data_IF_145340875337
#
_entry.id   IF_145340875337
#
_cell.length_a   1.000
_cell.length_b   1.000
_cell.length_c   1.000
_cell.angle_alpha   90.00
_cell.angle_beta   90.00
_cell.angle_gamma   90.00
#
_symmetry.space_group_name_H-M   'P 1'
#
loop_
_entity.id
_entity.type
_entity.pdbx_description
1 polymer ?
#
# COMPACT_ATOMS: atom_id res chain seq x y z
N UNK A 1 -22.00 3.31 -17.70
CA UNK A 1 -21.04 4.07 -18.32
C UNK A 1 -19.81 3.54 -17.49
N UNK A 2 -20.22 3.63 -16.07
CA UNK A 2 -19.15 2.63 -15.00
C UNK A 2 -18.25 1.31 -15.84
N UNK A 3 -19.47 0.28 -16.03
CA UNK A 3 -18.66 -1.11 -16.53
C UNK A 3 -17.86 -0.80 -18.08
N UNK A 4 -18.26 0.08 -18.68
CA UNK A 4 -17.22 0.33 -19.54
C UNK A 4 -15.82 1.01 -19.43
N UNK A 5 -15.96 1.54 -18.63
CA UNK A 5 -14.81 2.20 -17.72
C UNK A 5 -13.64 1.20 -17.09
N UNK A 6 -14.51 0.11 -16.13
CA UNK A 6 -13.76 -0.62 -15.00
C UNK A 6 -14.01 -1.88 -15.22
N UNK A 7 -14.74 -2.08 -16.41
CA UNK A 7 -15.14 -3.65 -16.82
C UNK A 7 -15.95 -4.68 -15.98
N UNK A 8 -16.35 -5.70 -16.33
CA UNK A 8 -17.56 -6.20 -15.86
C UNK A 8 -17.91 -6.31 -14.71
N UNK A 9 -17.22 -6.63 -13.97
CA UNK A 9 -17.34 -6.92 -12.36
C UNK A 9 -16.47 -5.68 -11.49
N UNK A 10 -17.43 -4.88 -11.50
CA UNK A 10 -17.39 -3.99 -10.67
C UNK A 10 -18.76 -3.94 -9.55
N UNK A 11 -18.96 -3.75 -8.37
CA UNK A 11 -20.23 -3.57 -7.24
C UNK A 11 -20.00 -2.32 -7.14
N UNK A 12 -20.99 -1.73 -7.54
CA UNK A 12 -21.52 -0.30 -6.95
C UNK A 12 -22.35 -0.71 -6.21
N UNK A 13 -22.13 0.00 -4.29
CA UNK A 13 -22.38 0.22 -3.50
C UNK A 13 -23.34 1.71 -3.47
N UNK A 14 -24.52 2.02 -3.78
CA UNK A 14 -25.39 3.14 -3.43
C UNK A 14 -25.52 3.27 -2.26
N UNK A 15 -25.29 4.36 -1.55
CA UNK A 15 -25.81 4.83 -0.23
C UNK A 15 -26.87 5.58 -0.28
N UNK A 16 -28.25 5.56 -0.56
CA UNK A 16 -29.52 6.04 -0.41
C UNK A 16 -29.50 7.16 0.80
N UNK A 17 -29.07 7.16 1.83
CA UNK A 17 -29.05 8.31 3.24
C UNK A 17 -28.44 9.64 2.42
N UNK A 18 -27.50 9.25 1.73
CA UNK A 18 -26.29 10.44 1.45
C UNK A 18 -26.46 11.25 0.30
N UNK A 19 -27.81 11.07 -0.26
CA UNK A 19 -28.11 11.32 -1.83
C UNK A 19 -27.25 10.82 -2.75
N UNK A 20 -26.85 9.72 -3.11
CA UNK A 20 -26.73 8.46 -4.26
C UNK A 20 -24.90 9.04 -4.65
N UNK A 21 -24.11 9.05 -3.41
CA UNK A 21 -22.87 8.45 -3.88
C UNK A 21 -22.81 7.37 -4.36
N UNK A 22 -21.52 6.98 -5.24
CA UNK A 22 -21.50 5.85 -5.75
C UNK A 22 -19.95 5.35 -5.15
N UNK A 23 -20.31 4.50 -4.35
CA UNK A 23 -18.54 3.76 -3.89
C UNK A 23 -18.48 2.61 -5.03
N UNK A 24 -17.25 3.13 -5.59
CA UNK A 24 -16.71 2.21 -6.06
C UNK A 24 -16.36 0.66 -6.20
N UNK A 25 -16.53 -0.28 -5.64
CA UNK A 25 -15.87 -1.34 -5.06
C UNK A 25 -16.09 -2.25 -6.07
N UNK A 26 -14.58 -2.08 -7.08
CA UNK A 26 -14.29 -3.47 -7.94
C UNK A 26 -13.92 -3.94 -7.56
N UNK A 27 -14.31 -5.96 -7.55
CA UNK A 27 -13.65 -7.02 -6.88
C UNK A 27 -12.50 -6.40 -7.34
N UNK A 28 -11.79 -7.06 -6.84
CA UNK A 28 -10.25 -7.31 -7.11
C UNK A 28 -10.34 -8.86 -7.16
N UNK A 29 -9.87 -9.08 -8.36
CA UNK A 29 -9.71 -10.24 -8.87
C UNK A 29 -8.34 -10.80 -7.27
N UNK A 30 -9.09 -12.35 -6.86
CA UNK A 30 -8.97 -12.57 -5.68
C UNK A 30 -7.96 -13.88 -6.05
N UNK A 31 -7.01 -13.91 -5.68
CA UNK A 31 -6.93 -15.49 -5.19
C UNK A 31 -6.31 -16.42 -3.87
N UNK A 32 -6.89 -16.58 -3.87
CA UNK A 32 -5.99 -17.41 -2.54
C UNK A 32 -4.89 -18.34 -2.45
N UNK A 33 -3.83 -17.69 -1.91
CA UNK A 33 -2.62 -18.34 -1.90
C UNK A 33 -1.99 -18.78 -0.48
N UNK A 34 -1.01 -19.52 -0.35
CA UNK A 34 0.18 -19.56 1.25
C UNK A 34 -0.22 -18.68 2.12
N UNK A 35 -0.09 -17.21 0.98
CA UNK A 35 -0.13 -15.98 1.51
C UNK A 35 -1.11 -15.18 2.33
N UNK A 36 -2.46 -15.81 1.94
CA UNK A 36 -4.04 -15.32 2.18
C UNK A 36 -4.46 -14.89 0.70
N UNK A 37 -5.55 -14.06 0.58
CA UNK A 37 -6.23 -13.63 -0.48
C UNK A 37 -4.85 -12.23 -0.76
N UNK A 38 -4.85 -12.49 -2.14
CA UNK A 38 -4.33 -11.48 -3.30
C UNK A 38 -5.56 -10.74 -4.03
N UNK A 39 -5.15 -9.49 -3.99
CA UNK A 39 -5.65 -8.76 -4.47
C UNK A 39 -5.29 -7.98 -5.78
N UNK A 40 -5.41 -8.39 -7.04
CA UNK A 40 -4.78 -7.45 -8.08
C UNK A 40 -4.35 -6.27 -8.31
N UNK A 41 -3.62 -5.38 -8.42
CA UNK A 41 -3.63 -4.00 -8.68
C UNK A 41 -3.88 -3.75 -9.83
N UNK A 42 -5.18 -2.33 -10.19
CA UNK A 42 -5.79 -2.24 -11.22
C UNK A 42 -4.78 -1.16 -12.01
N UNK A 43 -4.29 -0.67 -11.61
CA UNK A 43 -2.90 -0.06 -12.28
C UNK A 43 -1.63 -1.15 -12.95
N UNK A 44 -1.39 -1.45 -12.44
CA UNK A 44 -0.31 -2.08 -12.38
C UNK A 44 -0.23 -3.72 -12.67
N UNK A 45 -0.28 -4.30 -13.76
CA UNK A 45 -1.00 -5.87 -14.12
C UNK A 45 -0.08 -6.89 -13.29
N UNK A 46 1.66 -6.30 -12.80
CA UNK A 46 2.06 -7.44 -12.15
C UNK A 46 2.30 -7.30 -10.98
N UNK A 47 1.26 -6.16 -10.05
CA UNK A 47 1.70 -6.07 -8.71
C UNK A 47 0.46 -6.59 -8.46
N UNK A 48 0.56 -7.82 -6.86
CA UNK A 48 -0.52 -7.59 -6.18
C UNK A 48 -0.59 -7.35 -5.01
N UNK A 49 -1.65 -7.25 -3.79
CA UNK A 49 -1.64 -7.02 -2.68
C UNK A 49 -2.35 -8.04 -1.60
N UNK A 50 -1.22 -8.56 -0.60
CA UNK A 50 -2.07 -9.69 0.34
C UNK A 50 -3.12 -8.57 0.92
N UNK A 51 -4.13 -9.68 1.44
CA UNK A 51 -5.44 -9.34 2.39
C UNK A 51 -4.97 -8.27 3.33
N UNK A 52 -4.00 -9.09 4.26
CA UNK A 52 -3.33 -8.53 5.54
C UNK A 52 -2.87 -7.28 4.96
N UNK A 53 -1.65 -6.71 3.92
CA UNK A 53 -1.53 -5.54 3.70
C UNK A 53 -2.81 -4.34 3.77
N UNK A 54 -3.79 -5.16 3.01
CA UNK A 54 -5.10 -3.87 2.67
C UNK A 54 -5.58 -3.88 4.01
N UNK A 55 -5.95 -5.09 5.42
CA UNK A 55 -6.37 -4.77 6.30
C UNK A 55 -5.95 -3.78 7.03
N UNK A 56 -4.45 -3.74 6.96
CA UNK A 56 -3.31 -2.84 8.15
C UNK A 56 -3.95 -1.81 7.42
N UNK A 57 -3.46 -1.64 5.90
CA UNK A 57 -3.98 -0.21 5.79
C UNK A 57 -5.00 0.77 5.68
N UNK A 58 -6.18 0.03 5.59
CA UNK A 58 -7.05 0.67 5.85
C UNK A 58 -7.53 0.90 7.40
N UNK A 59 -6.97 -0.01 8.61
CA UNK A 59 -7.27 0.76 9.75
C UNK A 59 -5.83 1.73 9.79
N UNK A 60 -5.33 2.07 8.98
CA UNK A 60 -4.25 3.07 9.63
C UNK A 60 -4.88 4.52 8.71
N UNK A 61 -5.40 4.68 7.79
CA UNK A 61 -5.60 5.29 6.88
C UNK A 61 -7.23 6.13 7.17
N UNK A 62 -7.91 5.60 8.14
CA UNK A 62 -9.39 5.51 8.43
C UNK A 62 -10.48 6.34 7.49
N UNK A 63 -10.40 5.66 6.13
CA UNK A 63 -10.51 6.27 4.95
C UNK A 63 -11.44 5.06 4.11
N UNK A 64 -13.16 5.92 3.91
CA UNK A 64 -13.90 5.46 3.07
C UNK A 64 -13.58 4.75 1.54
N UNK A 65 -12.52 5.23 1.19
CA UNK A 65 -12.45 4.53 -0.17
C UNK A 65 -11.24 3.56 -0.13
N UNK A 66 -11.79 2.72 -1.62
CA UNK A 66 -11.08 1.63 -1.62
C UNK A 66 -9.59 1.82 -1.87
N UNK A 67 -9.07 0.87 -0.80
CA UNK A 67 -7.54 0.52 0.04
C UNK A 67 -6.69 0.25 -1.58
N UNK A 68 -7.27 -0.04 -1.63
CA UNK A 68 -6.23 -0.64 -3.30
C UNK A 68 -6.29 0.49 -4.80
N UNK A 69 -7.11 1.08 -4.18
CA UNK A 69 -7.06 2.25 -5.36
C UNK A 69 -6.00 3.73 -5.08
N UNK A 70 -5.92 3.41 -3.87
CA UNK A 70 -5.14 4.56 -3.10
C UNK A 70 -3.76 3.74 -3.01
N UNK A 71 -3.73 2.51 -2.73
CA UNK A 71 -2.61 2.00 -2.69
C UNK A 71 -1.61 1.95 -4.14
N UNK A 72 -2.83 1.83 -4.90
CA UNK A 72 -2.25 1.74 -6.53
C UNK A 72 -1.40 2.95 -6.92
N UNK A 73 -2.04 4.32 -6.23
CA UNK A 73 -1.28 6.14 -6.24
C UNK A 73 -0.37 5.60 -5.60
N UNK A 74 0.15 5.36 -4.86
CA UNK A 74 1.31 5.32 -4.09
C UNK A 74 2.03 4.38 -4.59
N UNK A 75 1.88 3.41 -4.93
CA UNK A 75 2.94 2.46 -5.72
C UNK A 75 3.64 2.55 -7.07
N UNK A 76 2.44 3.70 -7.72
CA UNK A 76 3.26 3.98 -8.97
C UNK A 76 4.24 4.81 -8.91
N UNK A 77 4.52 5.68 -7.86
CA UNK A 77 5.68 6.56 -7.12
C UNK A 77 6.34 5.12 -6.87
N UNK A 78 6.29 4.65 -5.84
CA UNK A 78 7.32 3.71 -5.34
C UNK A 78 7.85 2.56 -6.31
N UNK A 79 7.30 2.11 -7.55
CA UNK A 79 7.91 1.74 -8.04
C UNK A 79 9.49 2.00 -9.12
N UNK A 80 9.57 3.56 -8.76
CA UNK A 80 10.42 4.23 -8.80
C UNK A 80 12.02 3.89 -8.61
N UNK A 81 11.53 3.38 -7.40
CA UNK A 81 12.64 3.03 -6.21
C UNK A 81 12.83 1.58 -6.60
N UNK A 82 12.49 0.97 -7.33
CA UNK A 82 12.77 -0.45 -7.58
C UNK A 82 14.08 -0.49 -7.72
N UNK A 83 14.63 -1.34 -6.59
CA UNK A 83 16.37 -1.93 -6.85
C UNK A 83 17.54 -0.94 -5.95
N UNK A 84 16.93 -0.02 -5.58
CA UNK A 84 17.40 0.73 -4.42
C UNK A 84 17.49 0.23 -2.99
N UNK A 85 16.43 -0.35 -2.85
CA UNK A 85 16.25 -1.02 -1.17
C UNK A 85 15.26 -2.76 -1.52
N UNK A 86 16.48 -3.91 -1.25
CA UNK A 86 15.97 -4.73 -1.62
C UNK A 86 15.03 -5.18 -0.94
N UNK A 87 13.97 -5.92 -1.16
CA UNK A 87 12.56 -6.17 -0.66
C UNK A 87 11.70 -4.96 -0.60
N UNK A 88 11.90 -3.72 -0.75
CA UNK A 88 11.12 -2.44 -0.29
C UNK A 88 11.02 -1.78 -1.16
N UNK A 89 9.91 -0.77 -1.40
CA UNK A 89 9.60 0.10 -2.32
C UNK A 89 9.43 1.88 -1.18
N UNK A 90 10.06 2.77 -1.70
CA UNK A 90 9.88 3.69 -1.09
C UNK A 90 8.58 5.07 -1.56
N UNK A 91 7.92 5.78 -1.22
CA UNK A 91 7.23 6.34 -1.55
C UNK A 91 7.06 7.96 -0.65
N UNK A 92 6.27 8.76 -1.31
CA UNK A 92 6.28 10.23 -0.13
C UNK A 92 5.37 9.79 1.06
N UNK A 93 4.86 8.80 1.03
CA UNK A 93 3.83 8.67 1.86
C UNK A 93 4.18 7.35 3.20
N UNK A 94 5.36 6.77 2.79
CA UNK A 94 5.58 5.38 3.53
C UNK A 94 6.57 4.27 2.47
N UNK A 95 6.54 3.20 3.14
CA UNK A 95 7.43 1.88 2.45
C UNK A 95 6.41 1.02 2.56
N UNK A 96 6.57 0.23 1.20
CA UNK A 96 6.17 -0.98 1.18
C UNK A 96 7.01 -2.24 0.87
N UNK A 97 6.38 -3.04 1.93
CA UNK A 97 7.57 -4.52 1.78
C UNK A 97 6.95 -5.44 0.48
N UNK A 98 7.54 -5.70 -0.14
CA UNK A 98 7.50 -7.14 -1.35
C UNK A 98 8.03 -8.06 -1.48
N UNK A 99 7.54 -9.24 -1.97
CA UNK A 99 8.39 -10.13 -2.79
C UNK A 99 7.97 -10.06 -3.97
N UNK A 100 8.90 -10.82 -4.53
CA UNK A 100 8.47 -11.07 -6.49
C UNK A 100 8.51 -12.54 -6.52
N UNK A 101 7.08 -13.10 -6.67
CA UNK A 101 7.31 -14.42 -7.04
C UNK A 101 6.75 -15.02 -8.50
N UNK A 102 6.86 -15.64 -9.11
CA UNK A 102 6.38 -15.96 -10.57
C UNK A 102 6.65 -14.73 -11.52
N UNK A 103 7.23 -13.73 -11.32
CA UNK A 103 7.61 -13.02 -12.33
C UNK A 103 6.64 -11.64 -11.85
N UNK A 104 5.52 -11.36 -10.52
CA UNK A 104 4.89 -10.26 -9.62
C UNK A 104 5.16 -10.37 -8.30
N UNK A 105 5.63 -9.11 -8.15
CA UNK A 105 5.47 -8.27 -7.11
C UNK A 105 4.63 -8.67 -6.02
N UNK A 106 4.62 -9.11 -5.03
CA UNK A 106 3.60 -9.55 -4.32
C UNK A 106 3.51 -8.08 -3.23
N UNK A 107 3.10 -7.49 -2.39
CA UNK A 107 3.24 -6.56 -1.64
C UNK A 107 2.66 -7.34 -0.19
N UNK A 108 2.86 -7.61 0.95
CA UNK A 108 3.08 -7.82 1.91
C UNK A 108 2.73 -6.71 3.17
N UNK A 109 3.24 -6.51 3.09
CA UNK A 109 2.85 -5.15 3.94
C UNK A 109 2.93 -3.60 3.87
N UNK A 110 1.88 -2.40 3.78
CA UNK A 110 2.53 -0.98 4.10
C UNK A 110 2.63 -0.68 4.99
N UNK A 111 3.89 0.34 5.35
CA UNK A 111 4.19 0.88 6.85
C UNK A 111 4.11 2.38 6.61
N UNK A 112 3.01 3.39 7.05
CA UNK A 112 2.65 4.45 6.99
C UNK A 112 4.78 5.17 7.47
N UNK A 113 4.48 6.54 6.46
CA UNK A 113 5.76 7.38 7.29
C UNK A 113 5.98 7.61 8.29
N UNK A 114 5.02 7.83 8.88
CA UNK A 114 4.67 8.69 10.24
C UNK A 114 4.87 7.27 11.44
N UNK A 115 5.10 5.85 10.73
CA UNK A 115 5.19 4.69 11.60
C UNK A 115 6.75 4.22 11.60
N UNK A 116 7.96 5.34 10.66
CA UNK A 116 9.12 4.76 10.89
C UNK A 116 10.21 5.12 11.27
N UNK A 117 10.63 4.04 12.33
CA UNK A 117 11.83 4.66 13.10
C UNK A 117 12.80 5.62 12.41
N UNK A 118 14.02 6.31 13.12
CA UNK A 118 14.21 7.73 12.47
C UNK A 118 15.52 6.66 11.87
N UNK A 119 16.20 5.36 12.32
CA UNK A 119 16.66 4.31 11.73
C UNK A 119 16.28 3.97 10.43
N UNK A 120 14.41 3.57 10.22
CA UNK A 120 14.15 3.24 8.97
C UNK A 120 14.29 4.43 7.97
N UNK A 121 14.06 5.66 8.50
CA UNK A 121 14.22 6.94 7.43
C UNK A 121 15.40 7.23 6.80
N UNK A 122 16.33 7.16 8.07
CA UNK A 122 17.75 7.40 7.03
C UNK A 122 18.16 5.78 6.61
N UNK A 123 18.07 4.48 6.51
CA UNK A 123 17.59 3.74 5.81
C UNK A 123 16.89 3.60 4.37
N UNK A 124 15.67 3.87 4.61
CA UNK A 124 15.32 3.97 2.98
C UNK A 124 15.38 5.23 2.33
N UNK A 125 15.29 6.12 3.16
CA UNK A 125 15.18 7.69 2.05
C UNK A 125 16.48 8.53 2.29
N UNK A 126 17.56 8.01 3.33
CA UNK A 126 18.88 8.48 3.27
C UNK A 126 19.11 9.94 3.85
N UNK A 127 20.24 10.66 3.74
CA UNK A 127 20.62 12.16 4.05
C UNK A 127 20.09 12.69 3.01
N UNK A 128 20.39 12.23 1.55
CA UNK A 128 20.03 13.09 0.65
C UNK A 128 18.40 13.39 0.01
N UNK A 129 17.14 12.54 0.40
CA UNK A 129 16.10 12.61 0.42
C UNK A 129 15.68 12.74 2.08
N UNK A 130 15.82 12.43 3.11
CA UNK A 130 15.41 13.40 4.46
C UNK A 130 15.60 14.79 4.28
N UNK A 131 16.47 15.69 3.09
CA UNK A 131 16.49 17.26 3.37
C UNK A 131 15.48 17.70 2.42
N UNK A 132 14.16 16.93 1.75
CA UNK A 132 13.16 17.45 1.04
C UNK A 132 11.96 16.95 1.93
N UNK A 133 12.07 15.90 3.07
CA UNK A 133 11.13 15.62 4.20
C UNK A 133 11.27 16.56 4.95
N UNK A 134 9.92 17.45 5.59
CA UNK A 134 10.04 18.25 6.28
C UNK A 134 9.83 17.83 7.89
N UNK A 135 10.70 18.57 8.80
CA UNK A 135 11.17 18.04 10.17
C UNK A 135 10.09 17.66 11.14
N UNK A 136 8.94 18.18 10.24
CA UNK A 136 7.78 17.89 11.43
C UNK A 136 6.98 16.13 11.48
N UNK A 137 7.63 15.36 11.09
CA UNK A 137 6.82 13.79 10.56
C UNK A 137 7.57 12.95 11.40
N UNK A 138 9.19 13.21 12.57
CA UNK A 138 9.38 12.32 13.59
C UNK A 138 8.57 12.36 14.58
N UNK A 139 7.66 11.11 14.44
CA UNK A 139 7.15 10.61 15.76
C UNK A 139 7.82 10.08 16.31
N UNK A 140 7.96 10.23 18.51
CA UNK A 140 8.91 9.21 19.34
C UNK A 140 8.00 8.17 19.69
N UNK A 141 7.07 7.73 18.93
CA UNK A 141 6.36 6.52 19.38
C UNK A 141 6.87 5.07 19.11
N UNK A 142 7.40 4.98 20.07
CA UNK A 142 8.39 2.93 19.67
C UNK A 142 7.52 2.12 19.61
N UNK A 143 5.70 1.89 20.38
CA UNK A 143 4.72 1.45 20.20
C UNK A 143 4.18 0.64 19.53
N UNK A 144 4.38 0.81 18.32
CA UNK A 144 3.31 0.57 16.94
C UNK A 144 4.49 -0.04 15.48
N UNK A 145 6.09 -0.47 16.28
CA UNK A 145 6.85 -1.55 15.29
C UNK A 145 6.17 -2.69 14.86
N UNK A 146 5.63 -2.93 13.98
CA UNK A 146 5.03 -4.22 13.66
C UNK A 146 6.37 -5.47 12.96
N UNK A 147 7.53 -4.50 13.86
CA UNK A 147 8.72 -5.92 13.36
C UNK A 147 9.47 -5.60 14.27
N UNK A 148 9.91 -7.18 14.99
CA UNK A 148 11.40 -7.53 15.49
C UNK A 148 12.19 -8.08 14.44
N UNK A 149 13.17 -7.05 14.46
CA UNK A 149 14.17 -7.68 13.31
C UNK A 149 14.76 -8.52 13.83
N UNK A 150 15.13 -10.11 13.84
CA UNK A 150 15.59 -10.97 14.46
C UNK A 150 16.58 -11.01 14.25
N UNK A 151 18.03 -10.68 15.31
CA UNK A 151 19.00 -10.07 15.14
C UNK A 151 19.85 -11.48 14.89
N UNK A 152 20.73 -11.59 13.89
CA UNK A 152 21.80 -12.96 14.29
C UNK A 152 22.23 -12.86 15.16
#
# INVERSE_FOLDING_TARGET
>A
KVSKKFGKDVLCLIDFSRGGFFSLISPSHTKSTDLGRLFDSFTHTQVAYTSHCLERFSKRTDSNENCIIKMDSYITDALLTYGENLGHLTCSSGVFAYEVIEGRLIVKTYINFDLLSEEQIDRFYGSGTATVLLKECITDDHGQTDFKLAEE
#
